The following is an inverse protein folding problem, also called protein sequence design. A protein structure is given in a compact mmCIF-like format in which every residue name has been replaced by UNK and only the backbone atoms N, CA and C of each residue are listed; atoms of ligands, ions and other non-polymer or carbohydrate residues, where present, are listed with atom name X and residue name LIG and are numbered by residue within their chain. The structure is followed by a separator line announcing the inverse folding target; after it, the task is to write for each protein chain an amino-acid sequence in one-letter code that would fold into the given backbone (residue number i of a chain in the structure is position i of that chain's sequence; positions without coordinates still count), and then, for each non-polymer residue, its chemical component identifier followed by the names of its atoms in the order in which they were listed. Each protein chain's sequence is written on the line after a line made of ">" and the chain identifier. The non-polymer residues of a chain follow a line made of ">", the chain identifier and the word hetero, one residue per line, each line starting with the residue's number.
data_IF_925176127115
#
_entry.id   IF_925176127115
#
_cell.length_a   1.000
_cell.length_b   1.000
_cell.length_c   1.000
_cell.angle_alpha   90.00
_cell.angle_beta   90.00
_cell.angle_gamma   90.00
#
_symmetry.space_group_name_H-M   'P 1'
#
loop_
_entity.id
_entity.type
_entity.pdbx_description
1 polymer ?
#
# COMPACT_ATOMS: atom_id res chain seq x y z
N UNK A 1 -9.16 12.38 -9.75
CA UNK A 1 -10.26 12.41 -8.96
C UNK A 1 -10.89 13.54 -8.24
N UNK A 2 -12.00 13.67 -7.84
CA UNK A 2 -12.64 14.42 -7.77
C UNK A 2 -12.00 14.81 -6.14
N UNK A 3 -11.94 16.19 -5.80
CA UNK A 3 -11.55 16.86 -4.64
C UNK A 3 -12.44 16.26 -3.90
N UNK A 4 -12.05 15.44 -2.58
CA UNK A 4 -12.92 14.72 -1.06
C UNK A 4 -12.98 16.09 -0.42
N UNK A 5 -14.14 16.53 -0.04
CA UNK A 5 -14.16 17.67 1.12
C UNK A 5 -13.91 16.87 2.20
N UNK A 6 -13.12 17.31 3.09
CA UNK A 6 -12.26 16.97 4.30
C UNK A 6 -13.36 17.18 5.61
N UNK A 7 -13.69 18.53 4.96
CA UNK A 7 -14.40 19.51 6.45
C UNK A 7 -15.70 18.65 7.03
N UNK A 8 -15.94 18.08 6.23
CA UNK A 8 -17.17 16.98 6.75
C UNK A 8 -16.87 15.71 7.50
N UNK A 9 -15.63 15.34 7.86
CA UNK A 9 -15.09 14.54 8.76
C UNK A 9 -14.71 14.87 9.83
N UNK A 10 -14.78 13.94 10.79
CA UNK A 10 -13.55 13.87 12.34
C UNK A 10 -11.97 13.72 11.67
N UNK A 11 -11.22 14.45 12.47
CA UNK A 11 -9.49 14.13 12.02
C UNK A 11 -9.42 12.76 11.73
N UNK A 12 -9.74 12.28 12.86
CA UNK A 12 -9.44 10.54 13.27
C UNK A 12 -9.71 10.21 11.54
N UNK A 13 -11.30 10.11 11.22
CA UNK A 13 -11.40 9.92 9.60
C UNK A 13 -10.94 10.06 8.84
N UNK A 14 -10.12 11.35 8.90
CA UNK A 14 -9.67 11.98 7.81
C UNK A 14 -8.42 11.02 7.30
N UNK A 15 -7.18 10.84 8.60
CA UNK A 15 -5.99 9.99 8.61
C UNK A 15 -6.43 8.85 8.62
N UNK A 16 -7.48 8.39 8.99
CA UNK A 16 -7.96 6.47 8.34
C UNK A 16 -7.90 6.79 6.78
N UNK A 17 -8.55 7.67 6.65
CA UNK A 17 -8.85 7.83 4.87
C UNK A 17 -7.24 7.99 4.04
N UNK A 18 -6.37 8.64 4.91
CA UNK A 18 -5.14 8.78 4.17
C UNK A 18 -4.65 7.75 4.20
N UNK A 19 -4.78 6.92 5.07
CA UNK A 19 -3.69 5.64 5.69
C UNK A 19 -4.22 4.15 4.20
N UNK A 20 -6.12 4.03 4.10
CA UNK A 20 -5.85 3.47 4.05
C UNK A 20 -5.76 3.79 2.36
N UNK A 21 -5.95 4.67 1.65
CA UNK A 21 -6.03 5.29 0.59
C UNK A 21 -4.39 4.97 0.24
N UNK A 22 -3.50 4.74 0.92
CA UNK A 22 -2.34 4.58 0.92
C UNK A 22 -2.51 2.80 0.39
N UNK A 23 -3.02 2.24 0.91
CA UNK A 23 -3.11 1.26 1.09
C UNK A 23 -4.19 0.12 -0.15
N UNK A 24 -5.15 1.30 -0.81
CA UNK A 24 -6.05 0.86 -1.92
C UNK A 24 -5.72 0.10 -3.34
N UNK A 25 -3.93 -0.04 -3.88
CA UNK A 25 -3.95 -0.57 -5.00
C UNK A 25 -3.62 -2.36 -4.08
N UNK A 26 -4.18 -2.96 -5.38
CA UNK A 26 -4.10 -4.63 -4.69
C UNK A 26 -2.89 -4.84 -4.75
N UNK A 27 -1.56 -4.24 -5.63
CA UNK A 27 -0.55 -4.77 -5.29
C UNK A 27 0.32 -4.45 -4.42
N UNK A 28 -0.04 -3.41 -3.38
CA UNK A 28 0.44 -2.99 -2.20
C UNK A 28 -0.20 -3.83 -1.11
N UNK A 29 -1.39 -4.31 -1.14
CA UNK A 29 -1.97 -5.14 0.18
C UNK A 29 -1.33 -6.66 -0.15
N UNK A 30 -0.88 -7.12 -1.67
CA UNK A 30 -0.12 -8.84 -2.08
C UNK A 30 1.40 -8.32 -1.02
N UNK A 31 1.68 -6.83 -1.59
CA UNK A 31 3.06 -6.85 -0.84
C UNK A 31 3.14 -6.96 1.01
N UNK A 32 1.74 -6.74 1.51
CA UNK A 32 1.77 -6.53 3.14
C UNK A 32 1.78 -7.66 3.22
N UNK A 33 0.81 -8.88 2.68
CA UNK A 33 0.91 -10.11 2.95
C UNK A 33 1.77 -11.22 2.96
N UNK A 34 2.74 -10.55 1.99
CA UNK A 34 3.99 -11.57 1.46
C UNK A 34 4.89 -11.15 2.73
N UNK A 35 4.69 -9.83 3.46
CA UNK A 35 6.00 -9.62 4.26
C UNK A 35 5.09 -9.86 5.81
N UNK A 36 3.91 -10.12 6.28
CA UNK A 36 3.35 -10.95 7.14
C UNK A 36 3.92 -12.33 7.50
N UNK A 37 4.35 -12.66 6.05
CA UNK A 37 4.59 -14.46 6.33
C UNK A 37 6.56 -14.97 6.41
N UNK A 38 7.03 -13.77 5.54
CA UNK A 38 8.72 -13.71 6.12
C UNK A 38 9.20 -13.28 7.23
N UNK A 39 10.48 -13.10 7.83
CA UNK A 39 10.79 -12.76 8.97
C UNK A 39 11.62 -11.59 8.48
N UNK A 40 12.27 -11.31 7.60
CA UNK A 40 13.03 -10.76 6.51
C UNK A 40 12.76 -10.59 5.44
N UNK A 41 12.62 -9.37 4.18
CA UNK A 41 12.83 -10.21 2.77
C UNK A 41 13.90 -8.73 2.00
N UNK A 42 14.13 -8.51 1.00
CA UNK A 42 14.99 -7.77 0.06
C UNK A 42 13.85 -7.55 -1.11
N UNK A 43 14.22 -5.97 -1.58
CA UNK A 43 13.15 -6.11 -2.68
C UNK A 43 12.84 -6.87 -3.89
N UNK A 44 14.13 -7.57 -4.31
CA UNK A 44 14.30 -8.75 -5.20
C UNK A 44 13.77 -10.02 -4.77
N UNK A 45 13.14 -10.24 -3.93
CA UNK A 45 12.46 -11.04 -3.77
C UNK A 45 11.05 -11.11 -3.70
N UNK A 46 10.44 -10.03 -3.98
CA UNK A 46 9.23 -9.07 -3.94
C UNK A 46 9.11 -9.08 -5.47
N UNK A 47 10.14 -8.96 -6.09
CA UNK A 47 10.07 -8.81 -7.54
C UNK A 47 9.57 -10.01 -8.30
N UNK A 48 10.43 -11.72 -7.34
CA UNK A 48 10.25 -12.68 -7.66
C UNK A 48 8.89 -13.33 -7.76
N UNK A 49 7.70 -13.22 -6.32
CA UNK A 49 6.88 -13.62 -5.57
C UNK A 49 5.83 -12.88 -6.42
N UNK A 50 5.92 -11.68 -6.68
CA UNK A 50 4.65 -11.03 -7.27
C UNK A 50 4.74 -10.73 -8.49
N UNK A 51 6.09 -11.48 -9.35
CA UNK A 51 6.22 -11.09 -10.91
C UNK A 51 5.64 -9.47 -11.38
N UNK A 52 6.43 -8.69 -10.56
CA UNK A 52 6.21 -7.16 -10.48
C UNK A 52 7.73 -6.67 -10.71
N UNK A 53 7.69 -5.45 -11.74
CA UNK A 53 8.83 -5.12 -12.27
C UNK A 53 9.71 -4.48 -11.14
N UNK A 54 10.63 -4.28 -10.45
CA UNK A 54 11.53 -3.82 -9.78
C UNK A 54 10.95 -1.97 -9.22
N UNK A 55 11.19 -1.37 -10.37
CA UNK A 55 10.75 0.06 -10.70
C UNK A 55 9.26 0.01 -9.61
N UNK A 56 8.22 -0.72 -10.06
CA UNK A 56 6.88 -0.33 -9.45
C UNK A 56 6.93 -0.88 -7.92
N UNK A 57 7.37 -1.67 -7.58
CA UNK A 57 7.62 -2.04 -5.86
C UNK A 57 8.46 -0.58 -5.28
N UNK A 58 9.42 0.24 -5.85
CA UNK A 58 10.75 0.74 -5.31
C UNK A 58 9.68 2.35 -5.48
N UNK A 59 8.33 2.63 -5.99
CA UNK A 59 7.48 3.79 -6.09
C UNK A 59 6.85 3.69 -4.92
#
# INVERSE_FOLDING_TARGET
>A
MGATKTDFYTDQQNDLAILIKALGHPARIAIIEYLLKVNSCICGEIVNELSLAQPTISQ
#
